data_IF_228971951654
#
_entry.id   IF_228971951654
#
_cell.length_a   1.000
_cell.length_b   1.000
_cell.length_c   1.000
_cell.angle_alpha   90.00
_cell.angle_beta   90.00
_cell.angle_gamma   90.00
#
_symmetry.space_group_name_H-M   'P 1'
#
loop_
_entity.id
_entity.type
_entity.pdbx_description
1 polymer ?
#
# COMPACT_ATOMS: atom_id res chain seq x y z
N UNK A 1 -31.07 -30.52 10.14
CA UNK A 1 -29.61 -30.46 10.01
C UNK A 1 -29.34 -29.73 9.26
N UNK A 2 -28.06 -29.19 9.30
CA UNK A 2 -27.25 -28.01 7.93
C UNK A 2 -26.92 -28.20 6.42
N UNK A 3 -27.52 -26.82 5.59
CA UNK A 3 -25.88 -26.14 5.76
C UNK A 3 -26.54 -24.42 4.56
N UNK A 4 -26.81 -23.61 5.77
CA UNK A 4 -26.45 -22.38 5.04
C UNK A 4 -25.47 -21.66 4.95
N UNK A 5 -24.64 -21.93 3.77
CA UNK A 5 -23.18 -21.16 3.70
C UNK A 5 -23.34 -21.10 1.91
N UNK A 6 -24.00 -20.23 1.44
CA UNK A 6 -23.57 -19.18 0.30
C UNK A 6 -22.49 -19.16 0.87
N UNK A 7 -21.32 -19.15 0.83
CA UNK A 7 -19.96 -18.52 0.82
C UNK A 7 -19.82 -17.80 -0.29
N UNK A 8 -20.38 -16.79 -0.95
CA UNK A 8 -19.99 -15.31 -1.25
C UNK A 8 -18.52 -15.03 -0.07
N UNK A 9 -17.55 -15.12 -0.50
CA UNK A 9 -17.09 -14.06 -1.51
C UNK A 9 -15.70 -13.83 -1.99
N UNK A 10 -15.50 -13.85 -3.09
CA UNK A 10 -14.08 -12.98 -3.67
C UNK A 10 -13.02 -14.33 -3.41
N UNK A 11 -12.00 -14.42 -4.27
CA UNK A 11 -11.09 -13.95 -4.33
C UNK A 11 -9.96 -13.76 -3.28
N UNK A 12 -8.79 -14.48 -2.70
CA UNK A 12 -7.74 -13.91 -2.16
C UNK A 12 -6.67 -12.62 -2.56
N UNK A 13 -7.42 -11.90 -3.43
CA UNK A 13 -6.85 -10.97 -4.30
C UNK A 13 -6.43 -9.79 -3.55
N UNK A 14 -6.00 -10.06 -2.20
CA UNK A 14 -5.66 -8.74 -1.06
C UNK A 14 -4.46 -7.69 -2.38
N UNK A 15 -4.57 -6.63 -2.11
CA UNK A 15 -3.28 -5.87 -3.11
C UNK A 15 -1.71 -6.81 -3.02
N UNK A 16 -2.04 -6.71 -4.83
CA UNK A 16 -0.76 -7.31 -5.11
C UNK A 16 0.46 -6.36 -5.64
N UNK A 17 0.27 -5.29 -5.41
CA UNK A 17 0.72 -4.41 -5.61
C UNK A 17 1.21 -2.87 -4.90
N UNK A 18 1.66 -2.62 -3.72
CA UNK A 18 2.42 -1.60 -2.29
C UNK A 18 2.94 -0.62 -3.24
N UNK A 19 2.70 0.60 -3.09
CA UNK A 19 3.37 1.56 -3.94
C UNK A 19 3.73 1.99 -1.99
N UNK A 20 5.45 1.88 -1.75
CA UNK A 20 5.59 2.47 -0.66
C UNK A 20 6.62 3.59 -0.65
N UNK A 21 6.47 4.66 0.20
CA UNK A 21 7.63 5.82 0.12
C UNK A 21 8.71 5.69 1.14
N UNK A 22 8.61 4.46 1.48
CA UNK A 22 9.40 4.71 2.77
C UNK A 22 9.41 3.71 3.81
N UNK A 23 10.31 3.11 3.96
CA UNK A 23 9.75 1.81 5.46
C UNK A 23 11.08 2.18 6.62
N UNK A 24 10.78 2.26 7.62
CA UNK A 24 10.76 2.74 9.19
C UNK A 24 10.34 2.22 10.10
N UNK A 25 12.07 2.18 11.22
CA UNK A 25 11.60 1.34 12.08
C UNK A 25 10.84 1.69 13.59
N UNK A 26 11.09 3.06 13.04
CA UNK A 26 9.93 4.23 14.41
C UNK A 26 8.85 4.88 13.34
N UNK A 27 8.01 4.22 14.49
CA UNK A 27 6.44 4.53 13.90
C UNK A 27 5.89 5.67 13.46
N UNK A 28 6.56 6.87 14.31
CA UNK A 28 6.41 8.35 14.64
C UNK A 28 6.90 8.53 13.16
N UNK A 29 7.82 8.71 12.48
CA UNK A 29 8.86 8.92 11.44
C UNK A 29 7.95 8.36 10.19
N UNK A 30 6.98 6.81 10.29
CA UNK A 30 6.31 6.56 9.11
C UNK A 30 4.63 7.82 9.06
N UNK A 31 4.51 8.07 10.51
CA UNK A 31 3.63 9.02 10.80
C UNK A 31 3.87 10.19 9.95
N UNK A 32 5.10 11.04 10.33
CA UNK A 32 5.32 12.10 9.51
C UNK A 32 5.25 11.98 7.87
N UNK A 33 5.85 10.81 7.67
CA UNK A 33 5.82 10.74 6.10
C UNK A 33 4.59 10.82 5.15
N UNK A 34 3.37 9.80 5.71
CA UNK A 34 2.33 9.75 5.68
C UNK A 34 1.28 10.95 5.42
N UNK A 35 2.09 11.81 6.70
CA UNK A 35 1.22 13.14 6.89
C UNK A 35 1.68 14.31 5.62
N UNK A 36 2.80 14.10 5.36
CA UNK A 36 2.93 14.93 4.00
C UNK A 36 2.68 14.15 2.81
N UNK A 37 2.54 13.24 2.69
CA UNK A 37 1.71 12.29 1.35
C UNK A 37 0.45 12.69 1.49
N UNK A 38 -0.36 13.06 2.29
CA UNK A 38 -1.90 13.65 2.69
C UNK A 38 -1.66 15.07 2.05
N UNK A 39 -0.95 15.71 2.92
CA UNK A 39 -0.70 17.13 2.04
C UNK A 39 -0.24 17.19 0.87
N UNK A 40 0.22 16.65 0.12
CA UNK A 40 0.42 16.37 -0.96
C UNK A 40 -0.84 15.80 -2.00
N UNK A 41 -2.06 15.18 -1.36
CA UNK A 41 -3.16 15.01 -1.74
C UNK A 41 -3.33 13.50 -1.69
N UNK A 42 -1.79 12.73 -1.22
CA UNK A 42 -2.93 10.96 -1.22
C UNK A 42 -3.15 10.24 -0.10
N UNK A 43 -4.59 11.09 -0.20
CA UNK A 43 -5.22 10.58 0.82
C UNK A 43 -5.20 9.16 1.06
N UNK A 44 -5.20 8.62 0.49
CA UNK A 44 -5.15 6.34 0.63
C UNK A 44 -3.80 6.27 1.23
N UNK A 45 -2.90 7.42 1.12
CA UNK A 45 -1.69 6.49 2.06
C UNK A 45 -1.70 6.63 3.43
N UNK A 46 -1.20 5.49 3.82
CA UNK A 46 -1.47 4.59 5.08
C UNK A 46 -0.02 4.09 5.70
N UNK A 47 -0.22 3.53 6.75
CA UNK A 47 1.22 2.53 7.30
C UNK A 47 0.80 1.45 7.54
N UNK A 48 1.54 0.39 6.25
CA UNK A 48 1.51 -1.05 7.11
C UNK A 48 2.58 -1.79 7.49
N UNK A 49 2.63 -2.39 8.47
CA UNK A 49 3.44 -3.36 8.53
C UNK A 49 3.54 -5.08 8.02
N UNK A 50 4.33 -5.33 7.18
CA UNK A 50 4.23 -6.24 6.44
C UNK A 50 4.68 -7.45 7.49
N UNK A 51 3.98 -8.26 7.92
CA UNK A 51 4.29 -9.77 8.34
C UNK A 51 5.62 -10.54 8.38
N UNK A 52 6.33 -9.77 7.44
CA UNK A 52 8.03 -10.51 7.30
C UNK A 52 8.75 -9.49 7.64
N UNK A 53 8.44 -8.31 8.36
CA UNK A 53 9.50 -7.19 8.43
C UNK A 53 8.99 -6.43 9.93
N UNK A 54 9.95 -6.55 10.58
CA UNK A 54 9.62 -5.07 11.68
C UNK A 54 9.45 -4.08 11.58
N UNK A 55 9.31 -3.28 9.89
CA UNK A 55 9.52 -2.19 9.51
C UNK A 55 7.89 -1.50 9.43
N UNK A 56 7.54 -0.47 9.71
CA UNK A 56 6.42 0.65 9.26
C UNK A 56 6.71 0.54 8.05
N UNK A 57 6.04 0.35 6.83
CA UNK A 57 6.18 1.39 5.49
C UNK A 57 5.09 1.63 5.58
N UNK A 58 5.68 3.30 5.15
CA UNK A 58 4.54 4.27 4.60
C UNK A 58 3.99 4.05 2.98
N UNK A 59 2.98 3.43 3.08
CA UNK A 59 2.28 2.90 1.80
C UNK A 59 1.28 3.98 1.22
N UNK A 60 1.88 4.85 0.34
CA UNK A 60 0.82 5.59 -0.38
C UNK A 60 -0.45 5.04 -1.17
N UNK A 61 -0.50 3.98 -1.46
CA UNK A 61 -1.20 3.70 -2.21
C UNK A 61 -1.33 2.04 -2.69
N UNK A 62 -2.26 0.79 -2.56
CA UNK A 62 -1.99 -0.37 -2.97
C UNK A 62 -3.18 -0.84 -4.35
N UNK A 63 -2.94 -1.60 -5.23
CA UNK A 63 -3.23 -1.76 -6.20
C UNK A 63 -3.27 -3.70 -6.40
N UNK A 64 -4.45 -4.40 -7.01
CA UNK A 64 -4.61 -5.70 -7.28
C UNK A 64 -4.27 -5.48 -8.77
N UNK A 65 -3.89 -4.73 -9.14
CA UNK A 65 -3.55 -4.45 -10.68
C UNK A 65 -2.29 -3.31 -11.34
N UNK A 66 -0.92 -4.38 -11.52
CA UNK A 66 0.20 -3.51 -11.92
C UNK A 66 0.07 -2.53 -13.14
N UNK A 67 -0.77 -2.20 -13.89
CA UNK A 67 -1.33 -1.08 -14.43
C UNK A 67 -1.82 0.31 -13.87
N UNK A 68 -2.59 0.24 -12.77
CA UNK A 68 -2.72 0.87 -12.23
C UNK A 68 -1.99 1.80 -10.90
N UNK A 69 -0.94 0.39 -10.60
CA UNK A 69 0.03 0.58 -10.05
C UNK A 69 1.08 1.47 -10.95
N UNK A 70 1.11 1.03 -11.85
CA UNK A 70 1.95 2.08 -12.96
C UNK A 70 1.25 3.42 -13.19
N UNK A 71 0.36 3.83 -13.17
CA UNK A 71 -0.43 4.89 -13.46
C UNK A 71 -0.04 5.92 -12.64
N UNK A 72 0.00 5.23 -10.91
CA UNK A 72 0.62 6.43 -9.72
C UNK A 72 2.17 6.22 -10.29
N UNK A 73 3.15 5.18 -10.41
CA UNK A 73 4.27 5.45 -10.28
C UNK A 73 4.39 6.47 -11.31
N UNK A 74 4.26 6.37 -12.73
CA UNK A 74 4.28 7.94 -13.31
C UNK A 74 4.09 9.19 -12.98
N UNK A 75 3.20 9.85 -12.06
CA UNK A 75 2.68 10.46 -10.93
C UNK A 75 4.07 10.91 -10.18
N UNK A 76 3.95 9.78 -9.53
CA UNK A 76 5.31 9.76 -8.37
C UNK A 76 6.44 10.20 -9.04
N UNK A 77 6.90 9.60 -10.25
CA UNK A 77 8.35 9.75 -11.08
C UNK A 77 8.16 11.38 -11.58
N UNK A 78 6.88 12.00 -12.04
CA UNK A 78 6.69 12.97 -12.50
C UNK A 78 7.04 14.22 -11.43
N UNK A 79 6.55 13.87 -10.28
CA UNK A 79 6.38 14.60 -8.73
C UNK A 79 7.68 14.55 -8.25
N UNK A 80 9.08 14.10 -8.62
CA UNK A 80 9.85 13.52 -7.78
C UNK A 80 10.09 12.79 -6.54
N UNK A 81 9.16 12.52 -6.86
CA UNK A 81 8.69 11.58 -5.40
C UNK A 81 8.88 10.46 -4.81
N UNK A 82 10.10 10.03 -4.34
CA UNK A 82 10.63 8.73 -3.77
C UNK A 82 9.63 7.63 -3.67
N UNK A 83 9.55 6.78 -4.34
CA UNK A 83 8.84 5.06 -4.36
C UNK A 83 9.80 4.02 -4.24
N UNK A 84 9.04 2.72 -3.72
CA UNK A 84 9.41 1.82 -4.22
C UNK A 84 7.60 0.68 -4.75
N UNK A 85 8.35 -0.14 -5.48
CA UNK A 85 7.02 -1.18 -5.50
C UNK A 85 7.34 -2.33 -4.31
N UNK A 86 6.79 -2.62 -3.50
CA UNK A 86 6.38 -4.09 -3.26
C UNK A 86 5.43 -4.67 -3.65
N UNK A 87 5.76 -6.38 -4.12
CA UNK A 87 4.61 -7.04 -4.53
C UNK A 87 4.25 -7.86 -2.98
N UNK A 88 2.99 -7.69 -3.08
CA UNK A 88 2.36 -8.98 -2.40
C UNK A 88 2.63 -10.31 -2.72
N UNK A 89 3.26 -11.14 -2.12
CA UNK A 89 3.97 -12.72 -1.67
C UNK A 89 2.09 -13.19 -1.69
N UNK A 90 1.10 -13.79 -2.42
CA UNK A 90 0.35 -14.61 -1.95
C UNK A 90 0.33 -15.67 -1.65
#
# INVERSE_FOLDING_TARGET
MSVWSARRDLDTLGPKFYIVSGSFLVPQNAEKRIRELHKAGYRRAGIVVFPESEFYAAVIDSFADEASANKLVAKLQSARIPYFIKRGTN
#
